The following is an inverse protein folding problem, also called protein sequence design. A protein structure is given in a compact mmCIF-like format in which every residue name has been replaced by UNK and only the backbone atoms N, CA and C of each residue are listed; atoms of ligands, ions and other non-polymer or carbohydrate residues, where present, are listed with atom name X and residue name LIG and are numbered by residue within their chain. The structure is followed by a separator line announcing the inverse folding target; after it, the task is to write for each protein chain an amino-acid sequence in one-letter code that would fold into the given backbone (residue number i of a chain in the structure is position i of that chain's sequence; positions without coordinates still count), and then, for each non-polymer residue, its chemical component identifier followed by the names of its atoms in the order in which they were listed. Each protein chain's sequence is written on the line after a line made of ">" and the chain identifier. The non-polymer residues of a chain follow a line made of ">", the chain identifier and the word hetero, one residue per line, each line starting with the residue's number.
data_IF_198833969148
#
_entry.id   IF_198833969148
#
_cell.length_a   1.000
_cell.length_b   1.000
_cell.length_c   1.000
_cell.angle_alpha   90.00
_cell.angle_beta   90.00
_cell.angle_gamma   90.00
#
_symmetry.space_group_name_H-M   'P 1'
#
loop_
_entity.id
_entity.type
_entity.pdbx_description
1 polymer ?
#
# COMPACT_ATOMS: atom_id res chain seq x y z
N UNK A 1 -26.95 -44.39 -44.75
CA UNK A 1 -26.93 -42.68 -44.35
C UNK A 1 -27.72 -42.95 -42.94
N UNK A 2 -26.57 -42.84 -42.28
CA UNK A 2 -27.08 -42.38 -40.88
C UNK A 2 -26.32 -41.29 -40.71
N UNK A 3 -27.35 -40.31 -40.15
CA UNK A 3 -27.59 -39.05 -39.52
C UNK A 3 -26.46 -39.11 -38.25
N UNK A 4 -25.80 -38.15 -38.21
CA UNK A 4 -25.13 -37.64 -37.04
C UNK A 4 -25.87 -36.96 -36.43
N UNK A 5 -26.50 -37.25 -35.13
CA UNK A 5 -26.97 -35.51 -34.27
C UNK A 5 -25.53 -35.24 -33.87
N UNK A 6 -25.01 -33.85 -33.87
CA UNK A 6 -24.38 -32.74 -32.95
C UNK A 6 -24.78 -32.72 -31.54
N UNK A 7 -24.42 -33.32 -31.05
CA UNK A 7 -25.00 -32.66 -29.74
C UNK A 7 -23.60 -31.26 -29.05
N UNK A 8 -24.31 -30.26 -28.59
CA UNK A 8 -23.30 -29.06 -28.33
C UNK A 8 -22.76 -29.29 -27.39
N UNK A 9 -21.53 -29.28 -27.16
CA UNK A 9 -20.62 -29.37 -25.87
C UNK A 9 -20.76 -27.62 -25.68
N UNK A 10 -21.55 -27.73 -24.35
CA UNK A 10 -21.07 -26.77 -23.47
C UNK A 10 -20.08 -26.67 -22.45
N UNK A 11 -19.13 -25.48 -22.99
CA UNK A 11 -17.81 -25.19 -22.57
C UNK A 11 -18.44 -24.41 -21.25
N UNK A 12 -18.27 -25.43 -20.07
CA UNK A 12 -18.21 -24.37 -18.59
C UNK A 12 -16.62 -23.88 -18.59
N UNK A 13 -16.74 -22.71 -18.99
CA UNK A 13 -15.54 -21.74 -18.51
C UNK A 13 -15.40 -21.70 -16.78
N UNK A 14 -15.36 -22.65 -16.22
CA UNK A 14 -15.06 -22.52 -14.40
C UNK A 14 -14.01 -21.66 -14.35
N UNK A 15 -13.74 -20.33 -14.57
CA UNK A 15 -13.19 -19.25 -14.01
C UNK A 15 -12.79 -19.51 -12.20
N UNK A 16 -11.78 -20.26 -11.81
CA UNK A 16 -10.93 -20.14 -10.97
C UNK A 16 -10.68 -18.99 -9.79
N UNK A 17 -12.21 -18.55 -9.22
CA UNK A 17 -11.67 -17.00 -8.73
C UNK A 17 -10.66 -17.31 -8.05
N UNK A 18 -9.55 -16.58 -8.31
CA UNK A 18 -8.47 -16.71 -7.64
C UNK A 18 -8.81 -15.70 -6.43
N UNK A 19 -8.41 -15.90 -5.11
CA UNK A 19 -8.52 -14.94 -4.08
C UNK A 19 -8.13 -13.61 -4.26
N UNK A 20 -9.09 -12.57 -4.06
CA UNK A 20 -9.07 -11.34 -4.59
C UNK A 20 -8.24 -11.04 -3.65
N UNK A 21 -7.32 -9.96 -4.02
CA UNK A 21 -5.95 -9.33 -3.11
C UNK A 21 -6.18 -8.32 -2.51
N UNK A 22 -7.17 -8.30 -1.25
CA UNK A 22 -7.93 -7.48 -0.91
C UNK A 22 -7.04 -6.77 0.65
N UNK A 23 -6.08 -7.37 0.69
CA UNK A 23 -5.18 -6.46 1.74
C UNK A 23 -5.05 -5.00 1.73
N UNK A 24 -5.08 -4.48 2.85
CA UNK A 24 -5.05 -2.96 3.14
C UNK A 24 -3.79 -2.36 2.07
N UNK A 25 -4.36 -1.75 1.62
CA UNK A 25 -2.93 -1.15 0.65
C UNK A 25 -2.57 0.52 1.17
N UNK A 26 -1.66 0.01 1.46
CA UNK A 26 -0.59 1.22 2.38
C UNK A 26 0.19 2.58 1.50
N UNK A 27 -0.28 3.44 1.96
CA UNK A 27 0.68 4.63 1.37
C UNK A 27 1.04 5.52 2.38
N UNK A 28 2.58 5.35 2.13
CA UNK A 28 3.24 6.70 3.15
C UNK A 28 4.05 7.42 2.48
N UNK A 29 3.47 9.04 2.94
CA UNK A 29 3.38 10.02 2.50
C UNK A 29 5.10 10.23 3.01
N UNK A 30 6.33 10.81 2.08
CA UNK A 30 7.90 10.79 2.54
C UNK A 30 8.32 12.18 2.30
N UNK A 31 8.05 12.88 3.74
CA UNK A 31 8.40 14.07 3.35
C UNK A 31 10.23 14.82 3.74
N UNK A 32 10.44 15.71 2.81
CA UNK A 32 11.39 15.67 2.60
C UNK A 32 12.35 16.21 3.96
N UNK A 33 13.15 16.18 4.12
CA UNK A 33 14.41 16.47 5.37
C UNK A 33 15.25 17.86 4.89
N UNK A 34 15.49 18.91 5.77
CA UNK A 34 15.63 19.77 5.63
C UNK A 34 17.27 19.93 5.66
N UNK A 35 17.97 19.12 6.01
CA UNK A 35 19.47 18.63 6.03
C UNK A 35 19.44 17.20 6.16
N UNK A 36 20.89 16.85 5.34
CA UNK A 36 20.92 15.04 5.76
C UNK A 36 21.16 14.16 7.03
N UNK A 37 20.94 13.76 7.00
CA UNK A 37 20.73 12.80 8.68
C UNK A 37 21.93 11.78 8.65
N UNK A 38 22.61 11.95 10.31
CA UNK A 38 24.15 11.25 10.12
C UNK A 38 23.25 9.71 10.71
N UNK A 39 23.56 8.74 9.68
CA UNK A 39 23.62 7.54 9.92
C UNK A 39 24.55 6.79 11.16
N UNK A 40 23.75 6.53 12.52
CA UNK A 40 24.45 6.24 13.35
C UNK A 40 23.57 5.61 14.26
N UNK A 41 22.46 5.00 14.02
CA UNK A 41 21.41 4.48 14.49
C UNK A 41 20.68 4.63 15.65
N UNK A 42 20.59 6.21 16.23
CA UNK A 42 20.15 6.75 17.14
C UNK A 42 18.55 7.52 17.32
N UNK A 43 18.41 7.29 15.50
CA UNK A 43 16.85 8.21 15.41
C UNK A 43 16.46 9.43 15.85
N UNK A 44 17.54 10.25 16.55
CA UNK A 44 17.49 11.71 17.73
C UNK A 44 17.22 12.93 16.78
N UNK A 45 17.81 12.65 15.63
CA UNK A 45 17.31 14.36 14.75
C UNK A 45 15.80 14.36 14.63
N UNK A 46 15.75 15.78 14.92
CA UNK A 46 14.32 16.28 14.70
C UNK A 46 13.76 16.20 13.58
N UNK A 47 14.73 16.02 12.63
CA UNK A 47 13.70 15.37 10.89
C UNK A 47 12.81 14.30 11.03
N UNK A 48 13.27 13.28 11.96
CA UNK A 48 12.82 12.60 11.76
C UNK A 48 11.14 12.36 12.52
N UNK A 49 10.92 13.19 13.51
CA UNK A 49 9.73 13.84 13.87
C UNK A 49 8.82 14.44 13.03
N UNK A 50 9.09 14.52 11.73
CA UNK A 50 8.39 15.49 10.99
C UNK A 50 7.69 14.45 9.69
N UNK A 51 8.44 13.08 9.88
CA UNK A 51 7.29 11.66 9.51
C UNK A 51 6.46 11.09 9.69
N UNK A 52 5.42 10.70 9.33
CA UNK A 52 4.84 9.48 9.61
C UNK A 52 5.50 8.61 10.39
N UNK A 53 4.95 8.17 11.92
CA UNK A 53 5.31 6.75 12.40
C UNK A 53 4.24 5.92 12.40
N UNK A 54 5.04 4.50 11.40
CA UNK A 54 4.11 3.51 11.43
C UNK A 54 4.52 2.33 11.98
N UNK A 55 3.39 1.60 12.41
CA UNK A 55 3.30 0.25 12.70
C UNK A 55 2.56 -0.37 12.25
N UNK A 56 2.23 -1.66 12.89
CA UNK A 56 1.02 -2.98 12.20
C UNK A 56 1.76 -4.05 11.36
N UNK A 57 2.75 -4.46 11.68
CA UNK A 57 3.72 -5.51 11.29
C UNK A 57 3.22 -6.63 11.61
N UNK A 58 2.72 -7.15 10.19
CA UNK A 58 1.92 -8.75 10.72
C UNK A 58 2.95 -9.94 10.31
N UNK A 59 2.45 -11.20 10.28
CA UNK A 59 2.52 -12.16 9.63
C UNK A 59 3.39 -11.81 8.02
N UNK A 60 4.36 -12.26 7.74
CA UNK A 60 4.35 -12.54 6.12
C UNK A 60 3.93 -13.03 5.47
N UNK A 61 3.06 -14.16 6.10
CA UNK A 61 2.26 -15.04 5.31
C UNK A 61 0.80 -14.96 5.26
N UNK A 62 0.33 -14.06 6.57
CA UNK A 62 -0.76 -14.00 7.02
C UNK A 62 -0.94 -12.35 7.56
N UNK A 63 -1.93 -12.21 7.29
CA UNK A 63 -2.56 -11.00 7.96
C UNK A 63 -2.97 -10.92 9.68
N UNK A 64 -1.97 -11.31 10.26
CA UNK A 64 -2.05 -11.61 11.69
C UNK A 64 -0.65 -10.68 12.43
N UNK A 65 -1.66 -9.59 12.90
CA UNK A 65 -0.60 -8.74 14.10
C UNK A 65 0.29 -9.22 14.42
N UNK A 66 1.84 -9.54 14.87
CA UNK A 66 2.50 -10.04 15.93
C UNK A 66 2.65 -8.95 17.35
N UNK A 67 2.75 -9.79 18.25
CA UNK A 67 2.98 -9.01 19.44
C UNK A 67 4.26 -8.45 19.90
N UNK A 68 5.31 -9.02 19.04
CA UNK A 68 6.55 -8.25 19.07
C UNK A 68 7.02 -7.08 17.61
N UNK A 69 6.54 -5.78 18.22
CA UNK A 69 6.30 -4.90 16.72
C UNK A 69 7.80 -4.49 15.96
N UNK A 70 7.54 -3.91 15.05
CA UNK A 70 8.56 -2.70 14.42
C UNK A 70 8.04 -1.35 14.16
N UNK A 71 8.64 -0.21 14.14
CA UNK A 71 8.13 1.01 14.11
C UNK A 71 8.98 1.42 13.36
N UNK A 72 8.59 2.06 11.98
CA UNK A 72 9.28 3.11 10.72
C UNK A 72 9.30 4.21 10.57
N UNK A 73 9.97 5.28 10.43
CA UNK A 73 9.98 6.42 9.44
C UNK A 73 10.61 6.12 8.04
N UNK A 74 10.13 7.30 7.23
CA UNK A 74 11.06 7.49 5.95
C UNK A 74 10.77 8.59 5.34
N UNK A 75 11.98 9.13 5.38
CA UNK A 75 12.49 10.66 4.94
C UNK A 75 13.44 10.80 3.45
N UNK A 76 13.45 11.74 2.70
CA UNK A 76 14.23 11.80 1.78
C UNK A 76 15.00 12.98 2.06
N UNK A 77 15.92 13.17 1.19
CA UNK A 77 16.81 14.45 0.80
C UNK A 77 16.87 14.91 -0.39
N UNK A 78 17.90 15.57 -0.88
CA UNK A 78 18.06 15.81 -2.59
C UNK A 78 18.97 14.49 -3.06
N UNK A 79 19.45 13.67 -2.45
CA UNK A 79 20.42 12.71 -2.61
C UNK A 79 19.76 11.27 -2.04
N UNK A 80 19.45 11.33 -1.38
CA UNK A 80 19.35 9.87 -0.30
C UNK A 80 17.92 9.92 0.24
N UNK A 81 17.20 8.96 0.45
CA UNK A 81 16.25 8.19 1.06
C UNK A 81 16.21 7.54 2.26
N UNK A 82 16.12 7.92 3.25
CA UNK A 82 16.18 7.95 4.82
C UNK A 82 15.23 6.66 5.10
N UNK A 83 15.81 5.20 5.63
CA UNK A 83 14.56 4.65 6.42
C UNK A 83 15.38 4.68 8.11
N UNK A 84 14.52 5.03 8.94
CA UNK A 84 14.50 4.69 10.51
C UNK A 84 13.71 3.37 11.05
N UNK A 85 14.10 2.50 11.63
CA UNK A 85 12.89 1.98 12.10
C UNK A 85 13.62 0.83 13.69
N UNK A 86 12.83 1.12 14.18
CA UNK A 86 12.70 0.38 15.94
C UNK A 86 11.69 -0.56 15.78
N UNK A 87 12.59 -1.82 16.44
CA UNK A 87 12.38 -3.38 17.06
C UNK A 87 12.20 -3.21 18.54
N UNK A 88 10.85 -3.62 18.86
CA UNK A 88 10.90 -3.98 20.04
C UNK A 88 11.81 -5.49 19.83
N UNK A 89 12.21 -5.78 21.31
CA UNK A 89 12.78 -7.09 21.54
C UNK A 89 12.91 -7.12 23.23
N UNK A 90 11.82 -7.66 23.33
CA UNK A 90 11.14 -7.98 24.89
C UNK A 90 12.36 -8.87 25.81
N UNK A 91 12.77 -9.45 24.68
CA UNK A 91 14.28 -10.16 25.42
C UNK A 91 15.81 -10.28 24.64
N UNK A 92 15.92 -8.85 24.70
CA UNK A 92 17.52 -8.00 24.31
C UNK A 92 18.63 -8.72 24.79
N UNK A 93 18.42 -9.51 26.44
CA UNK A 93 19.17 -9.32 26.89
C UNK A 93 19.99 -11.12 26.05
N UNK A 94 19.49 -11.62 25.54
CA UNK A 94 19.80 -12.93 24.29
C UNK A 94 19.76 -12.74 23.02
N UNK A 95 19.77 -10.88 22.99
CA UNK A 95 20.26 -11.16 21.36
C UNK A 95 21.73 -10.48 21.32
N UNK A 96 22.68 -11.48 20.72
CA UNK A 96 23.87 -11.18 20.57
C UNK A 96 24.33 -11.01 18.71
N UNK A 97 23.69 -9.97 18.38
CA UNK A 97 24.15 -9.65 17.46
C UNK A 97 25.56 -9.93 16.90
N UNK A 98 25.89 -10.64 15.73
CA UNK A 98 27.67 -11.24 15.00
C UNK A 98 27.48 -9.90 13.86
N UNK A 99 28.67 -9.45 13.73
CA UNK A 99 29.23 -8.71 12.26
C UNK A 99 29.63 -9.74 11.64
N UNK A 100 29.01 -9.45 9.90
CA UNK A 100 29.02 -10.55 9.01
C UNK A 100 30.02 -9.69 7.87
N UNK A 101 30.45 -10.07 7.00
CA UNK A 101 30.70 -9.77 5.62
C UNK A 101 29.72 -9.27 5.02
N UNK A 102 30.04 -8.24 4.05
CA UNK A 102 29.10 -7.03 3.50
C UNK A 102 28.43 -9.14 1.97
N UNK A 103 27.49 -8.48 1.77
CA UNK A 103 26.48 -9.69 0.84
C UNK A 103 26.69 -10.73 1.02
N UNK A 104 26.66 -11.62 2.41
CA UNK A 104 27.05 -12.73 2.84
C UNK A 104 25.80 -13.28 3.55
N UNK A 105 24.93 -14.58 3.48
CA UNK A 105 23.69 -14.96 3.55
C UNK A 105 23.34 -15.01 4.91
N UNK A 106 24.98 -15.09 5.79
CA UNK A 106 24.67 -15.15 7.26
C UNK A 106 24.25 -13.92 7.58
N UNK A 107 24.10 -12.70 7.27
CA UNK A 107 23.56 -11.54 7.86
C UNK A 107 22.01 -11.79 7.42
N UNK A 108 21.08 -12.72 7.37
CA UNK A 108 20.17 -13.33 7.73
C UNK A 108 19.73 -14.19 8.75
N UNK A 109 21.11 -14.65 9.59
CA UNK A 109 21.02 -15.48 10.13
C UNK A 109 20.24 -15.68 11.84
N UNK A 110 19.98 -13.82 11.89
CA UNK A 110 20.22 -13.19 13.28
C UNK A 110 18.61 -12.15 13.14
N UNK A 111 18.55 -11.83 13.68
CA UNK A 111 17.63 -9.78 13.78
C UNK A 111 18.19 -9.60 12.51
N UNK A 112 17.23 -9.43 11.53
CA UNK A 112 17.74 -8.66 10.54
C UNK A 112 16.47 -7.98 10.30
N UNK A 113 17.34 -6.56 9.44
CA UNK A 113 15.77 -5.76 9.18
C UNK A 113 16.18 -5.63 7.45
N UNK A 114 15.49 -5.61 6.34
CA UNK A 114 15.07 -5.84 4.95
C UNK A 114 13.97 -4.41 5.17
N UNK A 115 14.73 -3.86 3.69
CA UNK A 115 13.46 -2.90 3.69
C UNK A 115 13.70 -3.32 1.58
N UNK A 116 12.78 -3.65 1.20
CA UNK A 116 12.61 -3.75 -0.70
C UNK A 116 11.91 -1.88 -1.23
N UNK A 117 12.43 -1.88 -2.14
CA UNK A 117 12.64 -0.35 -2.84
C UNK A 117 12.36 -0.93 -4.50
N UNK A 118 10.71 -0.62 -5.17
CA UNK A 118 10.76 -0.41 -6.49
C UNK A 118 10.56 0.83 -6.95
N UNK A 119 11.78 1.75 -7.38
CA UNK A 119 11.93 3.28 -7.84
C UNK A 119 10.60 3.91 -8.77
N UNK A 120 10.53 3.02 -9.67
CA UNK A 120 9.79 3.35 -10.70
C UNK A 120 8.16 2.37 -11.11
N UNK A 121 8.24 2.19 -9.55
CA UNK A 121 6.87 1.58 -9.64
C UNK A 121 6.36 0.49 -10.58
N UNK A 122 7.00 0.46 -11.41
CA UNK A 122 7.42 -1.10 -12.11
C UNK A 122 7.52 -2.54 -12.38
N UNK A 123 7.70 -2.47 -11.08
CA UNK A 123 7.78 -3.84 -10.69
C UNK A 123 9.77 -4.51 -10.44
N UNK A 124 10.54 -3.73 -10.87
CA UNK A 124 11.83 -3.98 -10.74
C UNK A 124 12.61 -3.20 -9.32
N UNK A 125 12.47 -4.03 -8.07
CA UNK A 125 13.06 -3.71 -6.96
C UNK A 125 14.79 -4.32 -6.97
N UNK A 126 15.20 -3.02 -6.04
CA UNK A 126 16.04 -3.65 -5.06
C UNK A 126 15.76 -4.42 -3.72
N UNK A 127 16.82 -4.86 -2.46
CA UNK A 127 16.62 -5.47 -1.57
C UNK A 127 17.84 -4.42 -1.00
N UNK A 128 17.80 -4.00 0.49
CA UNK A 128 18.86 -3.46 1.52
C UNK A 128 18.59 -4.64 2.98
N UNK A 129 19.10 -4.91 3.20
CA UNK A 129 19.37 -5.65 4.69
C UNK A 129 20.30 -5.19 5.45
N UNK A 130 19.65 -5.07 6.50
CA UNK A 130 21.17 -5.06 7.59
C UNK A 130 20.95 -5.92 9.09
N UNK A 131 21.43 -6.75 9.49
CA UNK A 131 21.38 -7.09 10.60
C UNK A 131 21.48 -6.41 11.98
N UNK A 132 21.46 -6.57 13.01
CA UNK A 132 20.75 -5.69 14.32
C UNK A 132 22.53 -5.51 14.63
N UNK A 133 24.01 -6.07 14.04
CA UNK A 133 25.14 -5.71 13.98
C UNK A 133 25.82 -4.86 13.44
N UNK A 134 24.52 -4.55 12.20
CA UNK A 134 24.58 -2.98 10.86
C UNK A 134 25.43 -4.10 9.79
N UNK A 135 25.58 -5.34 9.73
CA UNK A 135 26.34 -5.97 8.53
C UNK A 135 25.24 -6.06 7.38
N UNK A 136 25.98 -4.90 6.07
CA UNK A 136 24.88 -5.38 5.06
C UNK A 136 24.72 -5.87 4.10
N UNK A 137 23.80 -6.23 3.41
CA UNK A 137 23.34 -7.24 2.09
C UNK A 137 22.38 -6.36 1.47
N UNK A 138 23.07 -6.01 0.23
CA UNK A 138 22.33 -5.44 -0.83
C UNK A 138 21.71 -6.55 -2.24
N UNK A 139 20.98 -6.45 -3.11
CA UNK A 139 20.38 -6.95 -4.24
C UNK A 139 19.47 -5.94 -5.42
N UNK A 140 19.67 -6.75 -6.43
CA UNK A 140 18.75 -6.03 -7.22
C UNK A 140 17.93 -7.48 -7.58
N UNK A 141 16.83 -7.54 -7.02
CA UNK A 141 15.99 -8.83 -7.53
C UNK A 141 16.79 -9.78 -6.59
N UNK A 142 17.55 -10.71 -8.50
CA UNK A 142 18.01 -12.02 -7.40
C UNK A 142 19.53 -11.86 -7.82
N UNK A 143 19.66 -10.32 -8.48
CA UNK A 143 21.34 -10.15 -8.42
C UNK A 143 21.96 -9.65 -7.42
N UNK A 144 22.42 -10.92 -7.03
CA UNK A 144 23.41 -10.47 -5.29
C UNK A 144 25.10 -9.42 -5.78
N UNK A 145 25.35 -9.30 -7.19
CA UNK A 145 26.28 -8.72 -7.34
C UNK A 145 26.92 -7.27 -7.64
N UNK A 146 24.51 -6.52 -7.44
CA UNK A 146 24.35 -5.49 -7.60
C UNK A 146 25.24 -4.85 -6.06
N UNK A 147 25.44 -3.49 -6.09
CA UNK A 147 26.33 -2.90 -4.52
C UNK A 147 25.46 -1.80 -4.43
N UNK A 148 24.97 -0.83 -3.44
CA UNK A 148 24.69 0.22 -3.52
C UNK A 148 25.85 1.02 -2.74
N UNK A 149 26.00 2.63 -2.44
CA UNK A 149 26.52 2.94 -1.80
C UNK A 149 25.50 3.42 -0.49
N UNK A 150 25.39 2.32 -0.10
CA UNK A 150 23.87 2.17 1.02
C UNK A 150 25.06 2.78 2.51
N UNK A 151 24.36 3.47 3.14
CA UNK A 151 24.96 3.83 4.98
C UNK A 151 24.16 3.00 5.41
N UNK A 152 24.54 2.43 6.50
CA UNK A 152 23.96 1.46 7.52
C UNK A 152 24.16 1.69 8.96
N UNK A 153 23.32 1.54 10.24
CA UNK A 153 23.82 1.70 11.17
C UNK A 153 23.05 1.30 12.35
N UNK A 154 23.13 0.30 13.02
CA UNK A 154 22.19 -0.41 14.33
C UNK A 154 23.00 0.18 15.36
N UNK A 155 21.60 0.55 16.14
CA UNK A 155 21.68 0.61 18.00
C UNK A 155 21.28 -0.38 18.62
N UNK A 156 21.44 -0.68 19.82
CA UNK A 156 21.14 -1.64 20.67
C UNK A 156 20.66 -0.87 21.83
N UNK A 157 19.47 -0.35 22.68
CA UNK A 157 18.92 0.10 23.50
C UNK A 157 18.07 -1.09 24.60
N UNK A 158 19.26 -1.94 25.26
CA UNK A 158 18.87 -2.40 26.46
C UNK A 158 17.62 -2.06 27.32
N UNK A 159 17.61 -0.94 28.16
CA UNK A 159 16.87 -0.03 28.79
C UNK A 159 15.51 0.10 28.34
N UNK A 160 15.50 0.37 27.07
CA UNK A 160 13.88 0.02 26.41
C UNK A 160 13.33 -1.36 25.62
N UNK A 161 14.37 -1.98 25.86
CA UNK A 161 14.21 -3.47 25.01
C UNK A 161 13.90 -3.36 23.64
N UNK A 162 14.83 -2.40 23.19
CA UNK A 162 14.93 -2.26 21.64
C UNK A 162 16.18 -2.09 21.08
N UNK A 163 16.20 -1.99 19.50
CA UNK A 163 17.31 -2.19 18.61
C UNK A 163 16.91 -1.42 17.57
N UNK A 164 17.75 -0.46 17.16
CA UNK A 164 17.54 0.16 16.31
C UNK A 164 18.00 -0.19 14.58
N UNK A 165 17.69 0.66 13.96
CA UNK A 165 18.62 0.41 12.38
C UNK A 165 18.34 1.88 11.44
N UNK A 166 19.48 2.27 11.01
CA UNK A 166 18.84 3.52 9.88
C UNK A 166 19.66 2.82 8.82
N UNK A 167 19.00 3.22 7.43
CA UNK A 167 19.57 3.32 6.07
C UNK A 167 19.38 4.66 5.24
N UNK A 168 20.59 5.05 4.96
CA UNK A 168 20.56 6.25 3.28
C UNK A 168 20.85 5.28 2.34
N UNK A 169 20.09 5.57 1.40
CA UNK A 169 19.91 5.19 0.02
C UNK A 169 20.16 5.95 -0.97
N UNK A 170 21.34 5.85 -1.47
CA UNK A 170 21.25 7.26 -2.44
C UNK A 170 19.98 6.76 -3.56
N UNK A 171 19.95 7.87 -4.18
CA UNK A 171 18.64 7.76 -5.08
C UNK A 171 19.44 7.73 -7.06
N UNK A 172 20.73 7.74 -6.91
CA UNK A 172 21.17 7.83 -8.08
C UNK A 172 21.75 6.32 -7.83
N UNK A 173 21.79 5.46 -7.34
CA UNK A 173 22.15 3.74 -6.78
C UNK A 173 20.91 3.50 -7.49
N UNK A 174 19.79 3.42 -6.85
CA UNK A 174 18.05 3.21 -7.30
C UNK A 174 17.78 3.65 -9.45
N UNK A 175 18.63 4.87 -9.47
CA UNK A 175 18.13 5.19 -10.74
C UNK A 175 17.23 5.99 -11.40
N UNK A 176 17.15 6.93 -10.20
CA UNK A 176 16.09 8.10 -9.76
C UNK A 176 16.55 9.02 -9.61
N UNK A 177 15.59 10.33 -9.74
CA UNK A 177 16.24 11.73 -9.24
C UNK A 177 14.65 12.07 -7.96
N UNK A 178 14.86 12.12 -6.92
CA UNK A 178 13.62 12.46 -5.95
C UNK A 178 12.83 13.48 -6.26
N UNK A 179 11.76 13.04 -7.07
CA UNK A 179 10.44 14.70 -7.35
C UNK A 179 9.55 14.35 -6.76
N UNK A 180 9.20 15.52 -6.22
CA UNK A 180 7.88 15.40 -5.51
C UNK A 180 6.56 15.13 -6.09
N UNK A 181 5.93 14.31 -5.76
CA UNK A 181 4.40 13.03 -6.16
C UNK A 181 5.23 12.07 -6.78
N UNK A 182 6.27 11.54 -7.24
CA UNK A 182 6.53 10.46 -7.43
C UNK A 182 6.31 8.89 -6.31
N UNK A 183 6.19 7.92 -7.24
CA UNK A 183 5.44 6.73 -6.50
C UNK A 183 6.52 6.10 -6.32
N UNK A 184 6.90 5.19 -5.47
CA UNK A 184 7.67 4.03 -5.02
C UNK A 184 6.93 3.51 -4.52
N UNK A 185 7.34 1.56 -4.90
CA UNK A 185 7.04 1.03 -4.36
C UNK A 185 7.88 0.08 -3.08
N UNK A 186 7.37 0.00 -2.19
CA UNK A 186 8.35 -0.17 -0.81
C UNK A 186 7.88 -1.42 0.18
N UNK A 187 8.66 -2.01 0.88
CA UNK A 187 8.12 -2.49 2.27
C UNK A 187 9.42 -2.79 3.31
N UNK A 188 9.00 -2.83 4.09
CA UNK A 188 9.88 -2.71 5.35
C UNK A 188 9.85 -4.56 6.19
N UNK A 189 10.44 -5.19 6.22
CA UNK A 189 10.31 -6.60 7.04
C UNK A 189 11.50 -6.62 7.92
N UNK A 190 10.74 -7.67 8.75
CA UNK A 190 11.81 -8.07 9.56
C UNK A 190 11.96 -9.24 9.77
N UNK A 191 13.27 -10.11 10.02
CA UNK A 191 13.38 -11.31 10.39
C UNK A 191 13.93 -11.27 11.83
N UNK A 192 13.06 -12.24 12.75
CA UNK A 192 13.45 -11.95 14.26
C UNK A 192 13.54 -13.38 14.54
N UNK A 193 14.82 -13.70 14.63
CA UNK A 193 15.82 -15.01 14.92
C UNK A 193 16.48 -14.97 16.46
N UNK A 194 15.81 -15.65 17.64
CA UNK A 194 15.81 -15.67 19.24
C UNK A 194 15.83 -17.42 19.09
N UNK A 195 17.52 -17.84 19.28
CA UNK A 195 18.02 -18.94 19.54
C UNK A 195 17.05 -20.31 18.48
N UNK A 196 15.81 -20.85 19.13
CA UNK A 196 15.54 -21.77 17.96
C UNK A 196 13.88 -21.28 17.34
N UNK A 197 13.82 -19.98 17.83
CA UNK A 197 12.98 -19.42 17.76
C UNK A 197 12.73 -18.58 16.18
N UNK A 198 11.70 -18.40 15.08
CA UNK A 198 11.88 -17.81 13.69
C UNK A 198 10.62 -17.27 13.52
N UNK A 199 10.64 -15.87 13.38
CA UNK A 199 9.28 -15.11 13.29
C UNK A 199 9.66 -14.02 12.06
N UNK A 200 9.03 -14.18 11.14
CA UNK A 200 9.17 -13.24 9.66
C UNK A 200 8.12 -12.48 9.74
N UNK A 201 7.79 -11.00 10.04
CA UNK A 201 7.30 -10.04 9.71
C UNK A 201 7.01 -8.92 8.64
N UNK A 202 5.99 -8.38 8.02
CA UNK A 202 6.60 -7.11 7.26
C UNK A 202 5.27 -6.03 7.34
N UNK A 203 5.24 -4.89 6.93
CA UNK A 203 4.66 -3.90 6.69
C UNK A 203 3.63 -3.89 5.88
N UNK A 204 3.52 -4.33 4.70
CA UNK A 204 3.09 -4.41 3.70
C UNK A 204 2.50 -5.97 3.42
N UNK A 205 1.38 -6.50 3.49
CA UNK A 205 1.01 -7.89 3.28
C UNK A 205 1.58 -8.43 2.25
N UNK A 206 2.24 -9.71 2.06
CA UNK A 206 2.69 -10.48 1.27
C UNK A 206 2.18 -11.65 1.39
N UNK A 207 2.04 -12.83 0.08
CA UNK A 207 1.15 -13.74 -0.01
C UNK A 207 2.51 -15.22 0.55
N UNK A 208 3.16 -15.13 0.19
CA UNK A 208 4.06 -16.26 0.22
C UNK A 208 5.72 -16.04 0.68
N UNK A 209 6.05 -14.83 0.73
CA UNK A 209 7.59 -14.78 0.97
C UNK A 209 7.84 -12.91 0.90
N UNK A 210 8.99 -12.10 1.09
CA UNK A 210 8.84 -10.88 1.44
C UNK A 210 9.11 -10.53 -0.04
N UNK A 211 9.79 -11.26 -1.35
CA UNK A 211 9.80 -10.89 -2.45
C UNK A 211 8.67 -10.95 -3.48
N UNK A 212 7.70 -9.54 -3.25
CA UNK A 212 6.50 -9.33 -3.90
C UNK A 212 6.65 -8.42 -3.78
N UNK A 213 6.89 -7.45 -4.92
CA UNK A 213 6.92 -6.18 -5.49
C UNK A 213 5.16 -5.74 -5.44
N UNK A 214 4.21 -6.59 -6.37
CA UNK A 214 3.15 -6.56 -6.62
C UNK A 214 2.00 -5.88 -5.45
N UNK A 215 2.55 -6.33 -4.28
CA UNK A 215 1.83 -5.65 -2.81
C UNK A 215 2.54 -4.56 -1.90
N UNK A 216 3.60 -4.12 -2.49
CA UNK A 216 4.37 -3.31 -2.03
C UNK A 216 3.60 -2.41 -1.61
N UNK A 217 3.79 -1.44 -0.86
CA UNK A 217 2.96 0.04 -0.05
C UNK A 217 3.42 0.90 -1.39
N UNK A 218 2.76 1.94 -0.92
CA UNK A 218 3.38 3.22 -2.16
C UNK A 218 4.13 4.26 -1.12
N UNK A 219 5.27 4.55 -1.79
CA UNK A 219 5.73 5.49 -0.88
C UNK A 219 5.81 6.96 -2.02
N UNK A 220 5.32 7.96 -1.62
CA UNK A 220 5.10 9.13 -2.44
C UNK A 220 6.02 10.35 -1.78
N UNK A 221 7.07 10.43 -2.45
CA UNK A 221 8.09 11.81 -2.34
C UNK A 221 7.16 12.87 -2.02
N UNK A 222 7.50 13.96 -1.06
CA UNK A 222 6.80 14.96 -0.68
C UNK A 222 5.34 15.38 -1.23
N UNK A 223 4.36 14.35 -1.11
CA UNK A 223 2.64 14.80 -1.68
C UNK A 223 2.17 15.83 -0.82
N UNK A 224 1.81 16.54 -1.13
CA UNK A 224 0.48 17.38 -0.81
C UNK A 224 -1.00 16.32 -0.81
N UNK A 225 -1.59 16.80 0.32
CA UNK A 225 -3.25 16.10 0.32
C UNK A 225 -3.86 15.82 -1.31
N UNK A 226 -4.26 16.72 -2.09
CA UNK A 226 -4.29 16.84 -3.44
C UNK A 226 -3.98 16.07 -4.17
N UNK A 227 -2.72 15.99 -4.17
CA UNK A 227 -1.30 15.05 -5.43
C UNK A 227 -2.11 13.74 -4.51
N UNK A 228 -1.83 13.30 -3.38
CA UNK A 228 -2.35 11.74 -3.08
C UNK A 228 -3.61 11.33 -3.07
N UNK A 229 -5.07 12.00 -3.09
CA UNK A 229 -5.84 12.30 -3.53
C UNK A 229 -5.93 11.71 -5.23
N UNK A 230 -5.44 12.47 -5.99
CA UNK A 230 -4.94 12.80 -7.13
C UNK A 230 -4.64 11.12 -8.18
N UNK A 231 -3.86 10.32 -6.98
CA UNK A 231 -2.98 9.09 -6.95
C UNK A 231 -3.70 7.75 -6.97
N UNK A 232 -4.92 8.20 -6.10
CA UNK A 232 -5.63 7.36 -5.56
C UNK A 232 -6.10 5.75 -6.96
N UNK A 233 -6.16 6.51 -8.15
CA UNK A 233 -6.19 5.46 -8.86
C UNK A 233 -5.24 4.15 -9.56
N UNK A 234 -3.59 4.95 -8.90
CA UNK A 234 -2.53 4.39 -9.47
C UNK A 234 -2.01 3.21 -7.98
N UNK A 235 -2.79 3.68 -6.88
CA UNK A 235 -2.49 2.66 -5.60
C UNK A 235 -3.08 1.46 -6.43
N UNK A 236 -4.09 1.22 -6.85
CA UNK A 236 -5.57 0.28 -6.53
C UNK A 236 -4.52 -0.69 -8.26
N UNK A 237 -3.65 -0.29 -9.21
CA UNK A 237 -2.69 -0.72 -10.34
C UNK A 237 -2.71 -2.08 -9.68
N UNK A 238 -2.82 -3.17 -11.00
CA UNK A 238 -3.20 -4.88 -10.76
C UNK A 238 -4.27 -5.01 -10.18
N UNK A 239 -4.27 -6.56 -9.32
CA UNK A 239 -5.31 -7.53 -8.65
C UNK A 239 -5.72 -6.72 -7.66
N UNK A 240 -4.76 -5.90 -6.93
CA UNK A 240 -4.95 -4.87 -5.92
C UNK A 240 -6.58 -4.42 -5.43
N UNK A 241 -7.45 -4.83 -4.18
CA UNK A 241 -8.89 -4.36 -4.56
C UNK A 241 -9.41 -3.75 -2.89
N UNK A 242 -8.09 -4.04 -2.49
CA UNK A 242 -8.32 -3.30 -0.22
C UNK A 242 -8.26 -2.26 -0.03
N UNK A 243 -8.52 -1.92 0.95
CA UNK A 243 -8.83 -0.30 1.35
C UNK A 243 -7.78 0.28 1.50
N UNK A 244 -7.59 1.91 0.94
CA UNK A 244 -6.15 2.25 0.86
C UNK A 244 -6.54 3.22 2.30
N UNK A 245 -4.66 2.36 2.85
CA UNK A 245 -4.71 3.59 4.45
C UNK A 245 -3.41 4.45 4.13
N UNK A 246 -3.81 5.66 3.99
CA UNK A 246 -2.89 6.92 3.93
C UNK A 246 -2.42 7.21 5.56
N UNK A 247 -1.01 7.39 5.71
CA UNK A 247 -0.32 7.68 6.25
C UNK A 247 -0.14 9.12 6.83
N UNK A 248 0.05 9.71 8.29
CA UNK A 248 0.67 11.26 7.82
C UNK A 248 1.34 11.08 9.27
N UNK A 249 2.46 12.62 9.66
CA UNK A 249 2.19 12.58 10.97
C UNK A 249 1.61 12.89 12.15
N UNK A 250 0.67 13.83 12.04
CA UNK A 250 -0.18 13.63 12.92
C UNK A 250 -0.96 12.11 13.45
N UNK A 251 -0.71 11.18 12.83
CA UNK A 251 -1.16 9.40 12.97
C UNK A 251 -1.82 9.21 11.76
N UNK A 252 -3.09 8.74 11.22
CA UNK A 252 -3.63 8.68 10.40
C UNK A 252 -4.16 9.43 9.68
N UNK A 253 -4.16 10.07 8.69
CA UNK A 253 -4.07 11.41 8.00
C UNK A 253 -5.87 12.23 8.34
N UNK A 254 -6.02 12.09 9.11
CA UNK A 254 -7.72 12.54 8.81
C UNK A 254 -7.83 13.69 7.74
N UNK A 255 -7.22 14.66 7.78
CA UNK A 255 -7.34 15.75 6.23
C UNK A 255 -6.84 15.01 5.22
N UNK A 256 -6.08 14.07 4.73
CA UNK A 256 -5.94 13.40 3.91
C UNK A 256 -7.25 12.22 3.21
N UNK A 257 -7.77 11.78 4.64
CA UNK A 257 -8.80 11.28 4.59
C UNK A 257 -10.01 11.60 3.71
N UNK A 258 -10.57 13.23 4.56
CA UNK A 258 -11.23 13.85 4.11
C UNK A 258 -11.19 14.48 2.08
N UNK A 259 -10.58 14.41 2.20
CA UNK A 259 -9.77 14.61 0.93
C UNK A 259 -9.73 13.10 -0.48
N UNK A 260 -9.80 12.50 0.20
CA UNK A 260 -10.04 10.92 -0.36
C UNK A 260 -11.20 10.60 -0.87
N UNK A 261 -12.13 10.74 0.73
CA UNK A 261 -13.51 10.81 0.76
C UNK A 261 -14.54 11.69 -0.21
N UNK A 262 -13.72 12.79 -0.52
CA UNK A 262 -14.84 13.78 -1.42
C UNK A 262 -14.08 13.34 -2.76
N UNK A 263 -13.14 12.92 -3.28
CA UNK A 263 -12.77 12.26 -4.29
C UNK A 263 -13.86 10.99 -4.64
N UNK A 264 -13.84 10.24 -3.80
CA UNK A 264 -14.29 8.95 -4.18
C UNK A 264 -15.86 9.40 -4.17
N UNK A 265 -16.72 10.26 -3.35
CA UNK A 265 -18.05 10.78 -3.61
C UNK A 265 -18.05 11.31 -4.80
N UNK A 266 -17.36 12.17 -5.17
CA UNK A 266 -17.23 12.92 -7.02
C UNK A 266 -17.12 11.44 -7.94
N UNK A 267 -16.44 10.87 -7.54
CA UNK A 267 -16.37 9.40 -8.57
C UNK A 267 -18.43 8.69 -8.64
N UNK A 268 -18.59 8.32 -7.29
CA UNK A 268 -19.69 7.92 -7.03
C UNK A 268 -21.00 8.88 -8.49
N UNK A 269 -20.55 10.27 -8.46
CA UNK A 269 -21.87 10.81 -8.43
C UNK A 269 -21.37 11.41 -9.98
N UNK A 270 -19.91 11.05 -10.42
CA UNK A 270 -19.83 10.91 -12.21
C UNK A 270 -20.36 9.80 -12.52
N UNK A 271 -20.43 8.70 -11.98
CA UNK A 271 -21.37 7.57 -12.13
C UNK A 271 -22.90 7.54 -12.41
N UNK A 272 -23.18 8.30 -11.27
CA UNK A 272 -24.47 8.21 -11.41
C UNK A 272 -25.26 9.41 -12.49
N UNK A 273 -24.24 10.40 -12.85
CA UNK A 273 -24.73 11.39 -13.73
C UNK A 273 -24.86 10.69 -15.70
N UNK A 274 -24.24 9.67 -15.50
CA UNK A 274 -23.50 8.95 -16.79
C UNK A 274 -24.58 7.82 -16.31
N UNK A 275 -24.61 7.34 -15.27
CA UNK A 275 -26.77 6.16 -15.60
C UNK A 275 -28.18 7.08 -15.72
N UNK A 276 -27.86 8.27 -14.74
CA UNK A 276 -29.04 9.09 -15.41
C UNK A 276 -28.91 9.58 -16.84
N UNK A 277 -28.09 10.11 -17.63
CA UNK A 277 -27.65 10.21 -18.95
C UNK A 277 -28.58 9.19 -19.95
N UNK A 278 -28.26 7.96 -19.54
CA UNK A 278 -28.45 6.72 -20.22
C UNK A 278 -30.14 6.12 -20.09
N UNK A 279 -30.34 6.44 -18.98
CA UNK A 279 -32.06 6.08 -18.53
C UNK A 279 -32.74 6.97 -19.26
N UNK A 280 -32.57 8.83 -19.31
CA UNK A 280 -32.98 9.59 -19.96
C UNK A 280 -32.91 9.08 -21.64
N UNK A 281 -32.44 8.54 -21.82
CA UNK A 281 -32.46 7.91 -23.51
C UNK A 281 -33.07 6.59 -23.83
N UNK A 282 -33.39 5.96 -22.86
CA UNK A 282 -34.39 4.48 -22.90
C UNK A 282 -35.43 4.65 -23.63
N UNK A 283 -36.18 4.13 -24.71
CA UNK A 283 -36.79 4.17 -25.08
C UNK A 283 -38.37 3.32 -24.74
N UNK A 284 -37.87 2.12 -23.78
CA UNK A 284 -39.00 1.42 -22.54
C UNK A 284 -38.97 2.21 -21.97
N UNK A 285 -40.60 2.69 -21.45
CA UNK A 285 -40.72 3.04 -20.19
C UNK A 285 -40.51 2.56 -19.04
N UNK A 286 -40.82 1.15 -18.57
CA UNK A 286 -40.47 0.48 -17.85
C UNK A 286 -39.14 0.60 -17.45
N UNK A 287 -38.26 0.45 -18.31
CA UNK A 287 -37.04 0.15 -18.26
C UNK A 287 -36.42 1.87 -17.85
N UNK A 288 -37.27 2.68 -18.44
CA UNK A 288 -36.85 4.08 -17.70
C UNK A 288 -37.30 4.22 -16.79
N UNK A 289 -38.57 4.01 -15.83
CA UNK A 289 -38.83 4.00 -14.85
C UNK A 289 -38.05 3.18 -14.01
N UNK A 290 -37.71 2.20 -13.84
CA UNK A 290 -37.08 1.11 -13.25
C UNK A 290 -35.52 1.73 -12.64
N UNK A 291 -35.01 2.26 -13.83
CA UNK A 291 -33.70 3.26 -13.82
C UNK A 291 -34.15 4.27 -12.90
N UNK A 292 -34.82 4.99 -13.20
CA UNK A 292 -35.09 6.61 -12.15
C UNK A 292 -35.40 5.86 -11.00
N UNK A 293 -35.60 4.72 -10.41
CA UNK A 293 -35.86 4.50 -8.75
C UNK A 293 -34.58 4.13 -8.34
N UNK A 294 -33.53 3.06 -9.02
CA UNK A 294 -32.59 3.02 -8.98
C UNK A 294 -31.45 3.85 -8.53
N UNK A 295 -31.79 5.01 -9.20
CA UNK A 295 -30.80 6.18 -9.50
C UNK A 295 -30.92 7.23 -7.92
N UNK A 296 -32.65 6.91 -7.92
CA UNK A 296 -32.96 7.89 -6.09
C UNK A 296 -32.22 6.46 -5.01
N UNK A 297 -32.41 5.47 -5.31
CA UNK A 297 -32.40 4.48 -4.20
C UNK A 297 -31.05 5.46 -3.86
N UNK A 298 -29.69 5.19 -5.19
CA UNK A 298 -28.10 4.93 -4.73
C UNK A 298 -27.70 6.50 -4.17
N UNK A 299 -29.04 8.11 -5.10
CA UNK A 299 -28.57 9.17 -4.39
C UNK A 299 -28.97 9.02 -3.02
N UNK A 300 -29.82 8.82 -2.49
CA UNK A 300 -30.74 8.87 -0.49
C UNK A 300 -29.55 7.70 -0.01
N UNK A 301 -29.13 6.67 -0.29
CA UNK A 301 -28.01 6.27 -0.14
C UNK A 301 -26.26 6.69 -0.05
N UNK A 302 -26.17 7.59 -0.81
CA UNK A 302 -24.72 8.54 -0.69
C UNK A 302 -25.02 9.56 0.26
N UNK A 303 -26.11 10.50 0.14
CA UNK A 303 -26.47 11.30 0.38
C UNK A 303 -26.01 11.59 2.59
N UNK A 304 -25.56 10.71 3.27
CA UNK A 304 -25.14 10.89 4.27
C UNK A 304 -23.72 10.84 4.42
N UNK A 305 -23.29 10.37 3.97
CA UNK A 305 -21.68 10.24 3.44
C UNK A 305 -21.25 11.79 2.64
N UNK A 306 -21.86 12.26 1.82
CA UNK A 306 -21.77 13.57 1.29
C UNK A 306 -22.30 14.64 2.26
N UNK A 307 -23.15 14.21 3.50
CA UNK A 307 -23.20 15.61 4.40
C UNK A 307 -22.53 15.27 5.47
N UNK A 308 -21.42 14.04 5.32
CA UNK A 308 -20.77 14.50 6.61
C UNK A 308 -19.62 14.69 6.31
N UNK A 309 -18.84 14.68 4.37
CA UNK A 309 -17.83 15.13 4.22
C UNK A 309 -17.67 16.81 3.28
N UNK A 310 -18.98 17.14 3.56
CA UNK A 310 -19.22 18.21 3.04
C UNK A 310 -19.19 19.29 4.55
N UNK A 311 -19.68 18.76 5.71
CA UNK A 311 -19.68 19.57 7.18
C UNK A 311 -18.24 19.65 7.68
N UNK A 312 -17.28 18.95 7.69
CA UNK A 312 -16.17 18.22 8.17
C UNK A 312 -14.93 19.34 7.75
N UNK A 313 -13.95 19.35 8.83
CA UNK A 313 -12.44 19.85 8.73
C UNK A 313 -12.04 18.87 8.58
N UNK A 314 -11.79 17.41 8.85
CA UNK A 314 -11.35 16.45 8.63
C UNK A 314 -11.89 15.28 9.41
N UNK A 315 -11.45 14.05 8.48
CA UNK A 315 -12.36 12.39 8.75
C UNK A 315 -11.80 11.75 9.27
N UNK A 316 -12.53 10.88 10.46
CA UNK A 316 -10.91 10.30 11.31
C UNK A 316 -11.21 8.35 9.98
N UNK A 317 -10.58 7.78 10.20
CA UNK A 317 -9.99 6.45 9.41
C UNK A 317 -11.14 5.62 9.50
N UNK A 318 -11.92 5.51 10.76
CA UNK A 318 -13.59 4.23 10.41
C UNK A 318 -14.37 5.23 9.59
N UNK A 319 -14.61 6.64 9.75
CA UNK A 319 -15.72 7.50 8.41
C UNK A 319 -14.99 7.17 7.19
N UNK A 320 -13.67 7.15 7.01
CA UNK A 320 -13.33 7.05 5.81
C UNK A 320 -13.11 5.68 4.94
N UNK A 321 -12.80 4.53 6.17
CA UNK A 321 -13.11 2.94 5.59
C UNK A 321 -14.35 3.02 5.17
N UNK A 322 -15.15 3.52 6.15
CA UNK A 322 -16.79 3.44 5.72
C UNK A 322 -17.16 4.01 4.42
N UNK A 323 -16.82 5.06 3.68
CA UNK A 323 -16.88 5.82 2.98
C UNK A 323 -16.23 5.02 1.88
N UNK A 324 -14.75 5.12 1.63
CA UNK A 324 -14.38 4.10 0.39
C UNK A 324 -14.83 3.04 0.41
N UNK A 325 -15.25 1.72 1.10
CA UNK A 325 -15.66 0.70 0.92
C UNK A 325 -16.83 0.79 0.10
N UNK A 326 -18.12 1.59 0.65
CA UNK A 326 -19.46 1.80 -0.08
C UNK A 326 -19.48 2.49 -1.36
N UNK A 327 -18.49 3.13 -1.66
CA UNK A 327 -17.88 4.06 -2.38
C UNK A 327 -17.77 3.55 -4.22
N UNK A 328 -16.70 2.59 -3.39
CA UNK A 328 -16.38 1.69 -4.75
C UNK A 328 -17.01 0.46 -4.80
N UNK A 329 -17.84 0.06 -3.85
CA UNK A 329 -19.21 -0.69 -4.21
C UNK A 329 -19.87 -0.13 -4.79
N UNK A 330 -20.35 0.96 -4.55
CA UNK A 330 -21.15 1.57 -5.67
C UNK A 330 -20.78 1.95 -6.78
N UNK A 331 -19.25 2.39 -7.28
CA UNK A 331 -19.11 2.22 -8.00
C UNK A 331 -18.84 1.53 -9.06
N UNK A 332 -18.98 -0.26 -9.04
CA UNK A 332 -19.01 -1.39 -9.44
C UNK A 332 -20.49 -1.59 -10.02
N UNK A 333 -21.40 -1.35 -9.11
CA UNK A 333 -23.14 -1.71 -9.26
C UNK A 333 -23.62 -0.67 -10.04
N UNK A 334 -22.65 0.68 -9.91
CA UNK A 334 -23.52 1.47 -10.76
C UNK A 334 -22.73 1.80 -12.38
N UNK A 335 -21.90 0.98 -12.35
CA UNK A 335 -20.67 -0.01 -13.34
C UNK A 335 -21.67 -0.51 -14.45
N UNK A 336 -21.99 -1.81 -13.64
CA UNK A 336 -23.08 -3.00 -13.86
C UNK A 336 -23.97 -2.50 -14.62
N UNK A 337 -25.49 -1.73 -13.48
CA UNK A 337 -26.29 -0.88 -14.01
C UNK A 337 -26.15 -0.16 -15.06
N UNK A 338 -25.34 0.52 -15.76
CA UNK A 338 -25.27 1.13 -17.01
C UNK A 338 -24.47 0.44 -18.05
N UNK A 339 -23.79 -1.06 -17.32
CA UNK A 339 -23.54 -1.89 -18.77
C UNK A 339 -25.07 -2.70 -18.83
N UNK A 340 -26.03 -3.10 -18.43
CA UNK A 340 -27.17 -3.82 -18.14
C UNK A 340 -28.08 -2.27 -19.34
N UNK A 341 -28.18 -1.24 -19.09
CA UNK A 341 -29.01 -0.38 -19.71
C UNK A 341 -28.77 -0.06 -20.97
N UNK A 342 -27.08 -0.14 -21.46
CA UNK A 342 -26.83 -0.37 -22.37
C UNK A 342 -27.01 -0.97 -23.82
N UNK A 343 -26.93 -2.27 -22.47
CA UNK A 343 -27.20 -3.76 -23.97
C UNK A 343 -28.44 -3.42 -24.22
N UNK A 344 -29.61 -3.55 -22.85
CA UNK A 344 -30.97 -3.09 -23.43
C UNK A 344 -31.41 -2.25 -24.62
N UNK A 345 -30.74 -0.78 -24.43
CA UNK A 345 -30.90 -0.05 -25.20
C UNK A 345 -30.26 -0.69 -26.53
N UNK A 346 -29.44 -1.26 -26.48
CA UNK A 346 -28.90 -1.68 -28.01
C UNK A 346 -29.72 -2.94 -28.93
N UNK A 347 -30.14 -3.55 -28.07
CA UNK A 347 -31.17 -4.55 -28.37
C UNK A 347 -32.89 -4.41 -28.16
N UNK A 348 -32.89 -3.46 -27.55
CA UNK A 348 -34.58 -3.09 -27.99
C UNK A 348 -34.48 -1.38 -29.06
N UNK A 349 -32.85 -1.50 -29.92
CA UNK A 349 -32.90 -1.05 -30.93
C UNK A 349 -32.89 -1.76 -32.39
N UNK A 350 -33.12 -3.26 -32.25
CA UNK A 350 -33.58 -4.10 -33.48
C UNK A 350 -34.54 -4.83 -33.39
#
# INVERSE_FOLDING_TARGET
>A
MHMLRLLPVLLAVTGLARAEDNYDIKVYPCPRAESPLTVDGALDEPAWQAAPLVSGFTRYDKPEVLAVQAYFRVLHDEQRLYFGVVCDEPLIERLAPVAQGRDTHAVFDGEALEVFIDPRHDLNYYQLAANAAGSVWDSRGSDTAWNAQVSAAAKLDPARKQWSLEFAVPFRDLGITPTAGAVLGFNVCRNRYLGSSREWSNWAQTKANFHDPERFAHLVLDPTPERLAALAPEFRKGERRGPLAIYSNEGFANRSYLALARDSLRRVEQQLANLQQVARKQQDAATREELAKRLEAYREEIRPFQTQVGGEDSLDAAAWMRIDLRAEQLVQELGDALWEARLTALLSGI
#
